data_IF_441003349493
#
_entry.id   IF_441003349493
#
_cell.length_a   1.000
_cell.length_b   1.000
_cell.length_c   1.000
_cell.angle_alpha   90.00
_cell.angle_beta   90.00
_cell.angle_gamma   90.00
#
_symmetry.space_group_name_H-M   'P 1'
#
loop_
_entity.id
_entity.type
_entity.pdbx_description
1 polymer ?
#
# COMPACT_ATOMS: atom_id res chain seq x y z
N UNK A 1 -17.60 -23.73 -8.82
CA UNK A 1 -17.32 -23.84 -10.71
C UNK A 1 -18.08 -23.19 -11.55
N UNK A 2 -19.19 -21.78 -11.36
CA UNK A 2 -19.72 -21.07 -12.17
C UNK A 2 -19.84 -19.30 -11.92
N UNK A 3 -18.89 -18.92 -11.23
CA UNK A 3 -18.75 -17.48 -11.25
C UNK A 3 -17.95 -17.03 -11.49
N UNK A 4 -16.89 -17.91 -12.19
CA UNK A 4 -15.53 -17.23 -13.10
C UNK A 4 -15.81 -16.97 -14.27
N UNK A 5 -16.64 -16.89 -15.31
CA UNK A 5 -17.06 -16.90 -16.43
C UNK A 5 -17.64 -15.22 -16.57
N UNK A 6 -18.18 -15.17 -15.82
CA UNK A 6 -18.98 -13.74 -15.70
C UNK A 6 -18.58 -12.42 -15.73
N UNK A 7 -17.12 -12.33 -15.96
CA UNK A 7 -16.12 -11.33 -16.03
C UNK A 7 -15.11 -10.71 -17.14
N UNK A 8 -15.61 -11.75 -17.81
CA UNK A 8 -15.12 -12.05 -19.51
C UNK A 8 -15.55 -10.92 -20.24
N UNK A 9 -16.98 -10.86 -19.87
CA UNK A 9 -17.99 -9.44 -20.48
C UNK A 9 -17.80 -8.20 -20.70
N UNK A 10 -16.98 -7.26 -20.11
CA UNK A 10 -16.85 -6.21 -20.09
C UNK A 10 -15.43 -5.68 -20.94
N UNK A 11 -15.36 -5.84 -22.23
CA UNK A 11 -14.76 -5.03 -23.10
C UNK A 11 -15.85 -4.96 -24.15
N UNK A 12 -16.80 -3.68 -24.70
CA UNK A 12 -17.39 -3.75 -25.76
C UNK A 12 -16.88 -3.31 -26.89
N UNK A 13 -16.13 -4.64 -27.21
CA UNK A 13 -15.03 -4.11 -28.65
C UNK A 13 -15.71 -4.46 -29.59
N UNK A 14 -16.02 -2.92 -30.56
CA UNK A 14 -16.61 -2.77 -31.99
C UNK A 14 -16.97 -3.85 -32.67
N UNK A 15 -16.90 -4.90 -33.49
CA UNK A 15 -16.99 -5.57 -34.73
C UNK A 15 -16.65 -5.24 -35.63
N UNK A 16 -15.73 -4.33 -35.92
CA UNK A 16 -15.36 -3.12 -37.47
C UNK A 16 -14.35 -4.43 -37.89
N UNK A 17 -15.35 -4.85 -39.28
CA UNK A 17 -14.23 -5.69 -40.58
C UNK A 17 -14.11 -4.69 -41.63
N UNK A 18 -12.99 -4.83 -41.91
CA UNK A 18 -12.63 -4.62 -42.96
C UNK A 18 -11.89 -5.34 -43.58
N UNK A 19 -11.97 -5.19 -45.46
CA UNK A 19 -10.62 -5.73 -46.28
C UNK A 19 -10.26 -4.84 -46.84
N UNK A 20 -8.85 -4.89 -47.23
CA UNK A 20 -7.91 -4.26 -47.79
C UNK A 20 -7.09 -5.23 -48.78
N UNK A 21 -7.25 -5.20 -50.46
CA UNK A 21 -6.26 -5.96 -51.03
C UNK A 21 -5.73 -4.73 -51.41
N UNK A 22 -4.21 -4.63 -51.36
CA UNK A 22 -3.12 -4.06 -52.17
C UNK A 22 -2.74 -4.86 -53.42
N UNK A 23 -2.71 -4.05 -54.43
CA UNK A 23 -1.65 -4.68 -55.64
C UNK A 23 -0.73 -4.00 -55.33
N UNK A 24 0.14 -4.84 -54.63
CA UNK A 24 1.40 -4.30 -54.92
C UNK A 24 2.25 -4.18 -56.26
N UNK A 25 2.14 -3.12 -56.95
CA UNK A 25 2.64 -3.24 -58.44
C UNK A 25 4.37 -2.91 -58.19
N UNK A 26 5.27 -3.98 -59.10
CA UNK A 26 6.07 -4.32 -58.83
C UNK A 26 6.89 -2.97 -60.09
N UNK A 27 6.23 -1.89 -60.18
CA UNK A 27 6.92 -1.55 -61.50
C UNK A 27 7.13 0.42 -60.83
N UNK A 28 7.62 0.37 -59.66
CA UNK A 28 8.18 1.69 -59.36
C UNK A 28 9.72 1.52 -58.32
N UNK A 29 10.30 0.49 -58.46
CA UNK A 29 11.59 0.36 -58.35
C UNK A 29 12.82 0.44 -59.58
N UNK A 30 12.80 1.02 -60.16
CA UNK A 30 13.64 1.39 -61.32
C UNK A 30 13.70 2.51 -61.54
N UNK A 31 14.20 3.61 -60.93
CA UNK A 31 14.62 5.07 -61.27
C UNK A 31 15.98 5.43 -59.99
N UNK A 32 16.93 5.14 -60.86
CA UNK A 32 18.51 6.19 -59.80
C UNK A 32 18.77 5.46 -58.50
N UNK A 33 20.04 5.17 -58.32
CA UNK A 33 21.28 5.12 -58.99
C UNK A 33 22.40 3.67 -59.03
N UNK A 34 23.08 3.55 -59.83
CA UNK A 34 24.18 3.01 -60.20
C UNK A 34 25.41 3.71 -58.86
N UNK A 35 25.65 3.43 -57.74
CA UNK A 35 27.23 2.89 -57.39
C UNK A 35 28.67 3.86 -57.87
N UNK A 36 29.19 4.48 -57.24
CA UNK A 36 30.31 4.24 -56.70
C UNK A 36 31.20 4.70 -55.44
N UNK A 37 31.31 3.27 -54.82
CA UNK A 37 32.39 2.74 -54.63
C UNK A 37 33.33 3.60 -53.71
N UNK A 38 33.23 3.73 -51.96
CA UNK A 38 34.96 3.10 -51.84
C UNK A 38 34.40 3.06 -50.28
N UNK A 39 35.37 2.02 -49.66
CA UNK A 39 35.42 1.57 -48.01
C UNK A 39 36.04 2.81 -47.28
N UNK A 40 35.70 2.74 -46.19
CA UNK A 40 36.57 2.77 -45.00
C UNK A 40 35.77 2.97 -43.87
N UNK A 41 35.89 2.08 -42.61
CA UNK A 41 36.55 2.15 -40.88
C UNK A 41 34.71 2.90 -40.66
N UNK A 42 34.16 2.22 -39.69
CA UNK A 42 34.39 1.87 -38.12
C UNK A 42 34.22 2.99 -37.10
N UNK A 43 33.77 3.13 -36.27
CA UNK A 43 33.13 3.09 -34.61
C UNK A 43 33.60 4.71 -34.46
N UNK A 44 32.65 4.98 -33.46
CA UNK A 44 31.90 5.65 -32.41
C UNK A 44 33.31 6.42 -31.75
N UNK A 45 32.94 7.86 -30.93
CA UNK A 45 33.25 7.59 -29.40
C UNK A 45 33.13 9.88 -29.25
N UNK A 46 32.50 10.04 -28.88
CA UNK A 46 32.01 9.89 -27.14
C UNK A 46 31.99 11.14 -26.24
N UNK A 47 31.20 11.73 -25.73
CA UNK A 47 30.81 12.73 -24.87
C UNK A 47 30.16 14.00 -25.14
N UNK A 48 29.30 15.10 -24.55
CA UNK A 48 29.18 15.59 -23.71
C UNK A 48 28.04 16.30 -23.60
N UNK A 49 27.63 16.59 -22.11
CA UNK A 49 26.51 17.34 -21.37
C UNK A 49 26.36 18.46 -21.95
N UNK A 50 25.38 19.17 -21.77
CA UNK A 50 24.90 20.69 -21.78
C UNK A 50 23.84 21.18 -22.05
N UNK A 51 22.96 21.34 -20.63
CA UNK A 51 21.90 23.03 -20.68
C UNK A 51 21.10 23.79 -21.82
N UNK A 52 20.29 24.43 -20.40
CA UNK A 52 18.70 25.35 -21.12
C UNK A 52 17.62 24.42 -21.46
N UNK A 53 16.49 24.52 -20.39
CA UNK A 53 15.79 25.61 -19.41
C UNK A 53 14.45 25.93 -20.70
N UNK A 54 13.40 25.58 -20.07
CA UNK A 54 12.67 26.99 -19.80
C UNK A 54 11.62 26.99 -20.87
N UNK A 55 10.39 27.29 -20.73
CA UNK A 55 9.59 28.33 -21.56
C UNK A 55 8.59 27.28 -23.00
N UNK A 56 7.23 27.09 -22.62
CA UNK A 56 5.90 27.58 -22.71
C UNK A 56 5.66 28.79 -24.24
N UNK A 57 5.13 27.48 -24.98
CA UNK A 57 4.02 28.39 -25.30
C UNK A 57 3.61 28.13 -26.78
N UNK A 58 2.15 27.62 -27.15
CA UNK A 58 1.38 28.24 -27.66
C UNK A 58 1.17 27.32 -29.55
N UNK A 59 -0.06 26.24 -29.22
CA UNK A 59 -0.33 26.09 -30.86
C UNK A 59 -0.29 27.60 -32.09
N UNK A 60 -0.02 27.56 -32.81
CA UNK A 60 -0.19 28.36 -33.73
C UNK A 60 -0.85 27.50 -34.78
N UNK A 61 -2.39 27.90 -34.68
CA UNK A 61 -3.95 27.76 -35.73
C UNK A 61 -3.51 28.16 -37.31
N UNK A 62 -3.11 27.60 -37.91
CA UNK A 62 -3.50 27.83 -39.86
C UNK A 62 -3.82 26.77 -40.24
N UNK A 63 -5.51 27.26 -40.56
CA UNK A 63 -6.27 26.71 -41.88
C UNK A 63 -5.75 25.53 -42.87
N UNK A 64 -6.50 24.86 -42.63
CA UNK A 64 -7.32 23.89 -44.15
C UNK A 64 -6.18 24.16 -45.39
N UNK A 65 -5.99 23.15 -45.57
CA UNK A 65 -6.29 23.21 -47.29
C UNK A 65 -6.55 21.06 -47.53
N UNK A 66 -7.80 20.81 -47.82
CA UNK A 66 -8.37 19.69 -48.82
C UNK A 66 -7.71 19.48 -49.62
N UNK A 67 -6.66 18.19 -49.30
CA UNK A 67 -6.91 16.88 -50.66
C UNK A 67 -7.04 15.65 -50.35
N UNK A 68 -9.21 15.52 -50.80
CA UNK A 68 -9.98 14.47 -50.89
C UNK A 68 -8.84 13.66 -51.92
N UNK A 69 -8.34 12.20 -51.35
CA UNK A 69 -7.91 11.63 -52.24
C UNK A 69 -8.95 10.28 -52.33
N UNK A 70 -10.20 10.83 -52.90
CA UNK A 70 -11.27 9.57 -53.08
C UNK A 70 -10.90 8.38 -53.42
N UNK A 71 -10.98 6.96 -52.26
CA UNK A 71 -11.22 6.16 -52.93
C UNK A 71 -12.30 5.22 -53.14
N UNK A 72 -12.82 5.23 -54.26
CA UNK A 72 -14.26 4.37 -54.51
C UNK A 72 -14.38 3.11 -54.19
N UNK A 73 -15.52 3.11 -53.56
CA UNK A 73 -15.51 1.96 -52.79
C UNK A 73 -17.23 1.38 -53.87
N UNK A 74 -16.64 0.26 -54.23
CA UNK A 74 -17.83 -0.59 -55.13
C UNK A 74 -17.93 -1.47 -54.34
N UNK A 75 -19.40 -1.94 -54.25
CA UNK A 75 -19.99 -3.79 -53.49
C UNK A 75 -19.64 -4.24 -54.51
N UNK A 76 -19.79 -5.24 -54.70
CA UNK A 76 -20.10 -6.80 -55.39
C UNK A 76 -20.54 -7.48 -54.57
N UNK A 77 -21.81 -8.31 -54.38
CA UNK A 77 -22.20 -9.78 -54.07
C UNK A 77 -21.73 -10.89 -55.40
N UNK A 78 -21.31 -12.09 -55.58
CA UNK A 78 -21.65 -13.02 -56.18
C UNK A 78 -20.99 -14.11 -55.68
N UNK A 79 -21.59 -15.15 -56.00
CA UNK A 79 -21.06 -16.81 -55.44
C UNK A 79 -19.76 -17.27 -56.55
N UNK A 80 -19.00 -18.43 -56.39
CA UNK A 80 -19.00 -19.61 -56.79
C UNK A 80 -18.18 -19.80 -57.53
N UNK A 81 -16.84 -20.57 -57.67
CA UNK A 81 -16.72 -21.23 -58.52
C UNK A 81 -15.07 -21.30 -59.28
N UNK A 82 -13.96 -21.77 -59.25
CA UNK A 82 -13.24 -22.52 -59.67
C UNK A 82 -12.02 -21.71 -61.13
N UNK A 83 -10.80 -22.05 -60.76
CA UNK A 83 -9.38 -22.33 -61.29
C UNK A 83 -9.27 -21.33 -61.88
N UNK A 84 -8.45 -20.82 -61.45
CA UNK A 84 -6.35 -20.81 -62.47
C UNK A 84 -5.03 -20.82 -61.54
N UNK A 85 -4.08 -21.83 -61.60
CA UNK A 85 -3.07 -21.18 -62.07
C UNK A 85 -2.03 -19.86 -61.38
N UNK A 86 -1.26 -20.82 -60.64
CA UNK A 86 0.26 -19.70 -60.56
C UNK A 86 0.27 -17.86 -60.89
N UNK A 87 0.23 -17.69 -59.49
CA UNK A 87 1.03 -16.24 -59.28
C UNK A 87 1.53 -16.29 -57.57
N UNK A 88 2.32 -16.58 -56.97
CA UNK A 88 2.62 -16.43 -55.52
C UNK A 88 2.86 -14.52 -55.47
N UNK A 89 1.76 -14.16 -55.47
CA UNK A 89 1.84 -12.78 -54.92
C UNK A 89 1.41 -13.26 -53.99
N UNK A 90 2.64 -12.36 -53.15
CA UNK A 90 3.07 -12.58 -51.53
C UNK A 90 1.23 -10.77 -51.03
N UNK A 91 0.35 -12.26 -50.75
CA UNK A 91 -0.38 -11.32 -50.28
C UNK A 91 -0.93 -11.36 -48.85
N UNK A 92 -1.03 -10.32 -48.16
CA UNK A 92 -1.36 -10.74 -46.69
C UNK A 92 -2.60 -10.46 -46.27
N UNK A 93 -3.14 -11.30 -45.38
CA UNK A 93 -4.47 -11.80 -45.57
C UNK A 93 -4.96 -11.01 -43.86
N UNK A 94 -5.98 -10.36 -43.71
CA UNK A 94 -6.88 -9.76 -42.04
C UNK A 94 -7.55 -10.07 -41.76
N UNK A 95 -7.38 -10.78 -40.69
CA UNK A 95 -7.95 -12.06 -40.16
C UNK A 95 -8.84 -11.37 -39.49
N UNK A 96 -10.03 -11.25 -39.20
CA UNK A 96 -11.00 -10.49 -38.63
C UNK A 96 -11.37 -10.53 -37.76
N UNK A 97 -10.81 -12.02 -36.76
CA UNK A 97 -11.39 -12.48 -35.87
C UNK A 97 -10.05 -12.43 -34.80
N UNK A 98 -8.96 -11.96 -35.36
CA UNK A 98 -7.97 -11.30 -34.19
C UNK A 98 -7.06 -9.74 -34.66
N UNK A 99 -7.59 -9.02 -33.44
CA UNK A 99 -6.86 -7.84 -33.21
C UNK A 99 -5.47 -7.50 -33.79
N UNK A 100 -5.07 -7.11 -34.64
CA UNK A 100 -3.88 -6.45 -35.14
C UNK A 100 -3.23 -8.06 -35.64
N UNK A 101 -3.30 -9.18 -36.49
CA UNK A 101 -2.88 -9.93 -36.93
C UNK A 101 -2.84 -10.10 -38.42
N UNK A 102 -1.70 -10.29 -39.05
CA UNK A 102 -1.62 -10.29 -40.66
C UNK A 102 -1.17 -12.12 -40.61
N UNK A 103 -1.93 -12.27 -42.06
CA UNK A 103 -1.43 -14.15 -42.52
C UNK A 103 0.14 -13.31 -43.36
N UNK A 104 1.47 -14.35 -43.12
CA UNK A 104 2.59 -13.47 -44.15
C UNK A 104 3.59 -14.93 -44.10
N UNK A 105 3.13 -15.60 -45.80
CA UNK A 105 3.80 -17.02 -46.01
C UNK A 105 3.05 -18.25 -44.82
N UNK A 106 2.35 -18.19 -45.04
CA UNK A 106 0.91 -18.99 -44.11
C UNK A 106 1.46 -18.89 -42.71
N UNK A 107 1.52 -18.32 -42.22
CA UNK A 107 1.98 -18.46 -40.51
C UNK A 107 0.96 -16.87 -40.11
N UNK A 108 0.56 -17.19 -39.41
CA UNK A 108 -0.16 -15.85 -38.45
C UNK A 108 1.09 -15.12 -37.33
N UNK A 109 1.16 -13.90 -38.00
CA UNK A 109 1.64 -12.79 -36.87
C UNK A 109 0.91 -11.64 -36.22
N UNK A 110 1.08 -11.73 -35.18
CA UNK A 110 0.19 -10.89 -34.09
C UNK A 110 0.89 -9.68 -33.82
N UNK A 111 0.67 -8.55 -33.99
CA UNK A 111 1.35 -7.21 -33.55
C UNK A 111 0.60 -6.21 -32.09
N UNK A 112 1.46 -5.67 -31.77
CA UNK A 112 1.33 -4.95 -30.30
C UNK A 112 0.04 -4.01 -30.39
N UNK A 113 0.07 -3.10 -31.94
CA UNK A 113 -1.06 -2.19 -32.43
C UNK A 113 -1.32 -1.86 -33.50
N UNK A 114 -1.88 -0.69 -33.86
CA UNK A 114 -2.20 -0.33 -35.30
C UNK A 114 -0.99 -0.22 -36.42
N UNK A 115 -0.41 0.89 -35.21
CA UNK A 115 1.28 1.16 -36.23
C UNK A 115 1.91 -0.01 -36.54
N UNK A 116 2.17 -0.88 -35.63
CA UNK A 116 2.91 -2.45 -35.57
C UNK A 116 2.58 -3.14 -37.08
N UNK A 117 1.26 -3.11 -37.12
CA UNK A 117 0.88 -3.78 -37.75
C UNK A 117 0.73 -3.27 -39.80
N UNK A 118 0.50 -1.64 -39.46
CA UNK A 118 1.19 -0.94 -40.42
C UNK A 118 2.28 -1.38 -40.97
N UNK A 119 2.95 -1.11 -40.30
CA UNK A 119 4.64 -1.46 -40.35
C UNK A 119 4.94 -2.75 -40.80
N UNK A 120 4.99 -3.73 -40.38
CA UNK A 120 4.27 -5.00 -40.87
C UNK A 120 3.58 -5.07 -41.93
N UNK A 121 2.80 -4.60 -42.31
CA UNK A 121 2.39 -4.82 -43.81
C UNK A 121 3.18 -4.46 -44.67
N UNK A 122 3.87 -2.99 -44.84
CA UNK A 122 4.70 -2.18 -45.59
C UNK A 122 5.57 -3.04 -45.86
N UNK A 123 6.06 -3.68 -45.20
CA UNK A 123 7.57 -4.39 -45.42
C UNK A 123 7.43 -5.46 -44.10
N UNK A 124 6.68 -7.01 -44.39
CA UNK A 124 7.19 -8.28 -43.58
C UNK A 124 8.26 -8.71 -43.45
N UNK A 125 9.07 -8.90 -44.49
CA UNK A 125 10.29 -9.66 -45.00
C UNK A 125 11.19 -9.24 -43.45
N UNK A 126 11.03 -7.69 -43.35
CA UNK A 126 12.15 -7.04 -42.43
C UNK A 126 11.93 -7.76 -40.49
N UNK A 127 11.00 -8.30 -40.48
CA UNK A 127 10.02 -9.04 -39.07
C UNK A 127 9.98 -10.53 -39.02
N UNK A 128 10.59 -11.00 -40.17
CA UNK A 128 10.13 -12.52 -40.36
C UNK A 128 11.51 -13.23 -40.10
N UNK A 129 12.05 -14.03 -39.40
CA UNK A 129 13.06 -14.87 -40.12
C UNK A 129 12.99 -15.13 -41.73
N UNK A 130 14.19 -15.38 -42.46
CA UNK A 130 15.39 -15.24 -41.80
C UNK A 130 16.14 -13.83 -41.59
N UNK A 131 15.54 -12.90 -42.39
CA UNK A 131 15.92 -11.43 -41.95
C UNK A 131 16.08 -10.61 -40.95
N UNK A 132 14.72 -11.43 -39.97
CA UNK A 132 14.85 -10.65 -38.65
C UNK A 132 15.49 -12.27 -37.57
N UNK A 133 16.99 -11.67 -37.31
CA UNK A 133 17.58 -12.35 -36.20
C UNK A 133 17.20 -11.65 -34.89
N UNK A 134 16.74 -10.95 -34.56
CA UNK A 134 16.27 -10.76 -33.54
C UNK A 134 15.48 -11.76 -32.60
N UNK A 135 15.76 -12.97 -31.64
CA UNK A 135 15.41 -13.89 -30.57
C UNK A 135 14.63 -13.10 -30.00
N UNK A 136 13.61 -14.20 -29.44
CA UNK A 136 12.91 -13.73 -28.00
C UNK A 136 14.53 -13.97 -27.30
N UNK A 137 14.08 -13.00 -25.96
CA UNK A 137 15.46 -13.33 -25.17
C UNK A 137 15.07 -15.05 -24.31
N UNK A 138 15.98 -15.18 -23.72
CA UNK A 138 16.15 -15.97 -22.50
C UNK A 138 14.99 -16.14 -21.95
N UNK A 139 14.26 -17.47 -21.94
CA UNK A 139 13.08 -17.22 -20.89
C UNK A 139 13.05 -16.93 -19.44
N UNK A 140 14.60 -16.72 -18.85
CA UNK A 140 14.63 -16.24 -17.53
C UNK A 140 14.76 -14.65 -17.30
N UNK A 141 15.05 -13.84 -18.74
CA UNK A 141 14.94 -12.49 -19.37
C UNK A 141 13.20 -12.17 -19.50
N UNK A 142 12.45 -13.26 -19.37
CA UNK A 142 11.02 -12.72 -19.81
C UNK A 142 10.63 -12.34 -18.55
N UNK A 143 9.48 -11.33 -17.83
CA UNK A 143 9.50 -10.75 -17.04
C UNK A 143 7.82 -11.33 -16.55
N UNK A 144 7.23 -12.06 -15.68
CA UNK A 144 6.26 -12.98 -15.44
C UNK A 144 5.60 -12.02 -13.79
N UNK A 145 4.72 -12.02 -14.59
CA UNK A 145 3.51 -11.92 -13.62
C UNK A 145 3.18 -12.98 -12.40
N UNK A 146 3.76 -12.80 -10.69
CA UNK A 146 2.75 -13.75 -10.11
C UNK A 146 1.87 -13.52 -9.56
N UNK A 147 0.79 -14.59 -9.24
CA UNK A 147 -0.34 -14.51 -8.90
C UNK A 147 -0.91 -16.11 -8.88
N UNK A 148 -1.48 -15.88 -7.29
CA UNK A 148 -2.16 -17.02 -6.84
C UNK A 148 -1.64 -18.57 -6.63
N UNK A 149 -1.28 -18.90 -7.70
CA UNK A 149 -1.16 -20.41 -6.52
C UNK A 149 0.45 -20.49 -7.12
N UNK A 150 1.25 -19.74 -7.83
CA UNK A 150 2.48 -19.26 -8.57
C UNK A 150 3.39 -18.51 -6.87
N UNK A 151 2.64 -18.19 -6.06
CA UNK A 151 3.00 -17.56 -4.97
C UNK A 151 3.47 -18.63 -4.05
N UNK A 152 2.32 -20.12 -3.63
CA UNK A 152 2.91 -21.11 -3.35
C UNK A 152 3.90 -21.81 -3.33
N UNK A 153 4.06 -21.97 -4.31
CA UNK A 153 5.75 -22.78 -5.37
C UNK A 153 7.05 -21.64 -4.84
N UNK A 154 6.87 -20.46 -4.34
CA UNK A 154 7.89 -19.64 -3.87
C UNK A 154 7.93 -19.23 -2.34
N UNK A 155 6.49 -20.28 -1.55
CA UNK A 155 6.78 -20.30 -0.15
C UNK A 155 7.30 -21.84 -0.21
N UNK A 156 7.75 -22.66 -0.66
CA UNK A 156 8.25 -23.61 -1.13
C UNK A 156 9.74 -23.07 -0.85
N UNK A 157 10.41 -22.44 -1.94
CA UNK A 157 11.27 -22.16 -2.22
C UNK A 157 12.18 -21.03 -1.49
N UNK A 158 11.79 -20.90 0.11
CA UNK A 158 12.56 -19.98 0.87
C UNK A 158 13.75 -20.82 1.47
N UNK A 159 14.88 -19.72 1.54
CA UNK A 159 14.91 -18.43 1.70
C UNK A 159 15.09 -17.79 0.19
N UNK A 160 14.50 -17.13 -0.69
CA UNK A 160 14.94 -16.48 -1.85
C UNK A 160 14.45 -15.05 -1.27
N UNK A 161 15.37 -13.72 -1.10
CA UNK A 161 15.11 -12.66 -0.54
C UNK A 161 14.68 -11.81 -1.97
N UNK A 162 13.45 -11.09 -1.50
CA UNK A 162 13.25 -10.03 -2.34
C UNK A 162 13.81 -9.06 -3.25
N UNK A 163 14.43 -8.83 -4.19
CA UNK A 163 15.20 -7.95 -4.96
C UNK A 163 14.68 -6.67 -3.88
N UNK A 164 15.80 -5.44 -4.68
CA UNK A 164 15.82 -4.34 -3.28
C UNK A 164 15.10 -4.02 -2.24
N UNK A 165 15.27 -5.47 -1.10
CA UNK A 165 14.59 -5.95 -0.42
C UNK A 165 13.00 -5.73 -0.21
N UNK A 166 12.17 -5.74 -0.91
CA UNK A 166 11.15 -5.56 -1.51
C UNK A 166 10.74 -4.31 -1.53
N UNK A 167 11.13 -3.01 -1.98
CA UNK A 167 11.12 -2.04 -2.16
C UNK A 167 10.48 -1.60 -3.51
N UNK A 168 9.87 -1.39 -3.91
CA UNK A 168 9.58 -0.86 -5.35
C UNK A 168 10.40 -0.33 -6.17
N UNK A 169 10.31 -0.96 -7.01
CA UNK A 169 11.59 -0.56 -8.21
C UNK A 169 11.22 0.88 -8.97
N UNK A 170 9.78 0.66 -8.92
CA UNK A 170 9.35 1.77 -9.97
C UNK A 170 9.17 2.91 -9.54
N UNK A 171 9.06 3.29 -8.16
CA UNK A 171 9.16 4.37 -7.30
C UNK A 171 10.52 5.03 -7.31
N UNK A 172 11.42 3.95 -7.04
CA UNK A 172 12.41 4.46 -6.71
C UNK A 172 13.44 5.06 -8.14
N UNK A 173 13.31 4.46 -8.96
CA UNK A 173 13.49 5.13 -10.16
C UNK A 173 13.17 6.37 -10.85
N UNK A 174 11.56 6.46 -10.41
CA UNK A 174 11.02 7.68 -10.91
C UNK A 174 11.12 8.51 -10.34
N UNK A 175 11.50 8.17 -8.98
CA UNK A 175 11.63 9.42 -7.84
C UNK A 175 13.52 9.94 -7.71
N UNK A 176 14.56 9.32 -8.95
CA UNK A 176 15.40 9.50 -8.88
C UNK A 176 16.45 9.03 -8.05
N UNK A 177 15.77 7.86 -7.58
CA UNK A 177 16.90 7.08 -6.69
C UNK A 177 16.99 7.66 -5.28
N UNK A 178 15.96 8.60 -4.86
CA UNK A 178 15.89 9.35 -3.95
C UNK A 178 15.03 8.33 -2.34
N UNK A 179 15.12 8.90 -1.63
CA UNK A 179 14.41 8.45 -0.48
C UNK A 179 13.17 8.22 -0.49
N UNK A 180 12.34 9.36 -0.82
CA UNK A 180 11.14 9.46 -0.70
C UNK A 180 10.08 8.75 -1.66
N UNK A 181 11.35 8.12 -2.63
CA UNK A 181 10.76 6.58 -3.45
C UNK A 181 10.94 5.81 -2.73
N UNK A 182 11.57 4.88 -1.93
CA UNK A 182 11.39 3.90 -1.19
C UNK A 182 10.46 3.34 -0.51
N UNK A 183 9.57 2.99 -1.38
CA UNK A 183 7.54 2.34 -1.09
C UNK A 183 7.88 0.74 -1.11
N UNK A 184 7.66 0.31 0.38
CA UNK A 184 7.38 -1.18 -0.17
C UNK A 184 6.43 -1.77 -0.84
N UNK A 185 6.86 -3.23 -1.45
CA UNK A 185 5.56 -3.22 -2.24
C UNK A 185 4.46 -4.22 -1.54
N UNK A 186 3.79 -4.81 -2.25
CA UNK A 186 2.26 -5.43 -1.62
C UNK A 186 2.22 -6.79 -2.04
N UNK A 187 1.92 -8.03 -1.82
CA UNK A 187 1.79 -9.22 -1.70
C UNK A 187 1.76 -9.81 -3.15
N UNK A 188 0.54 -9.09 -3.10
CA UNK A 188 -0.22 -8.49 -4.39
C UNK A 188 0.37 -8.32 -6.01
N UNK A 189 1.46 -7.56 -5.58
CA UNK A 189 1.55 -6.87 -7.40
C UNK A 189 3.29 -7.57 -6.99
N UNK A 190 3.57 -8.46 -7.54
CA UNK A 190 4.97 -9.50 -7.61
C UNK A 190 4.89 -9.64 -9.05
N UNK A 191 6.78 -9.98 -9.77
CA UNK A 191 7.17 -9.99 -10.54
C UNK A 191 8.10 -11.11 -10.60
N UNK A 192 8.61 -12.23 -11.45
CA UNK A 192 9.86 -12.82 -11.76
C UNK A 192 10.54 -12.34 -13.05
N UNK A 193 11.81 -11.85 -12.42
CA UNK A 193 12.61 -11.74 -13.98
C UNK A 193 14.01 -11.70 -13.43
N UNK A 194 14.86 -12.27 -14.11
CA UNK A 194 16.73 -12.85 -13.75
C UNK A 194 16.85 -13.26 -12.75
N UNK A 195 15.98 -14.66 -12.63
CA UNK A 195 15.71 -15.71 -11.38
C UNK A 195 15.66 -14.72 -9.78
N UNK A 196 15.15 -13.28 -9.85
CA UNK A 196 14.75 -12.18 -8.65
C UNK A 196 12.95 -11.78 -8.86
N UNK A 197 12.80 -11.68 -7.36
CA UNK A 197 11.20 -11.59 -7.32
C UNK A 197 11.40 -10.04 -6.81
N UNK A 198 10.48 -9.32 -7.93
CA UNK A 198 10.15 -7.88 -7.18
C UNK A 198 8.95 -8.07 -6.93
N UNK A 199 8.84 -6.61 -5.89
CA UNK A 199 7.66 -6.19 -5.35
C UNK A 199 7.24 -4.64 -5.66
N UNK A 200 6.02 -4.62 -5.95
CA UNK A 200 5.45 -3.36 -6.47
C UNK A 200 3.94 -2.71 -5.77
N UNK A 201 4.65 -1.52 -5.26
CA UNK A 201 3.36 -0.85 -4.37
C UNK A 201 2.25 -0.64 -5.04
N UNK A 202 1.89 -0.76 -6.39
CA UNK A 202 0.68 -0.82 -7.47
C UNK A 202 1.01 -1.20 -8.44
N UNK A 203 -0.39 -1.74 -9.09
CA UNK A 203 -0.41 -2.70 -10.03
C UNK A 203 0.01 -1.44 -11.75
N UNK A 204 0.12 0.02 -11.33
CA UNK A 204 0.59 0.38 -12.22
C UNK A 204 2.19 0.55 -12.33
N UNK A 205 2.70 -0.01 -11.18
CA UNK A 205 4.43 -0.19 -10.99
C UNK A 205 4.82 -1.26 -11.71
N UNK A 206 4.13 -2.29 -11.20
CA UNK A 206 4.23 -3.54 -11.99
C UNK A 206 4.47 -4.03 -13.43
N UNK A 207 3.11 -2.96 -13.94
CA UNK A 207 2.46 -2.99 -15.62
C UNK A 207 3.98 -2.47 -16.08
N UNK A 208 4.34 -1.33 -15.65
CA UNK A 208 5.46 -0.21 -15.78
C UNK A 208 6.39 -1.13 -15.95
N UNK A 209 6.79 -1.89 -14.83
CA UNK A 209 8.53 -3.20 -15.06
C UNK A 209 8.22 -4.01 -16.05
N UNK A 210 6.70 -4.71 -16.06
CA UNK A 210 6.43 -6.04 -17.07
C UNK A 210 6.87 -5.18 -18.50
N UNK A 211 7.15 -4.21 -18.76
CA UNK A 211 6.75 -3.29 -20.20
C UNK A 211 8.66 -3.24 -20.20
N UNK A 212 9.19 -2.99 -19.35
CA UNK A 212 10.43 -2.58 -19.25
C UNK A 212 11.53 -2.66 -18.37
N UNK A 213 11.86 -3.85 -17.64
CA UNK A 213 12.30 -4.79 -16.83
C UNK A 213 13.50 -4.37 -16.51
N UNK A 214 14.52 -4.01 -17.67
CA UNK A 214 15.99 -4.17 -17.73
C UNK A 214 16.07 -2.53 -16.76
N UNK A 215 15.24 -1.53 -17.17
CA UNK A 215 15.30 -0.44 -16.57
C UNK A 215 16.13 -0.14 -14.83
N UNK A 216 15.12 -1.39 -14.09
CA UNK A 216 14.60 -1.28 -13.19
C UNK A 216 15.40 -2.94 -12.12
N UNK A 217 16.36 -3.62 -13.02
CA UNK A 217 16.77 -4.59 -12.18
C UNK A 217 18.33 -4.41 -12.20
N UNK A 218 18.74 -3.14 -12.35
CA UNK A 218 19.99 -3.27 -11.81
C UNK A 218 20.06 -2.26 -10.86
N UNK A 219 19.17 -1.93 -10.21
CA UNK A 219 18.81 -0.92 -9.22
C UNK A 219 19.87 -1.41 -7.63
N UNK A 220 20.12 -0.23 -6.85
CA UNK A 220 21.16 -0.82 -5.91
C UNK A 220 20.42 0.31 -4.97
N UNK A 221 20.33 -0.10 -3.59
CA UNK A 221 19.28 0.33 -2.43
C UNK A 221 20.71 1.28 -1.80
N UNK A 222 20.07 2.56 -1.40
CA UNK A 222 21.16 3.61 -0.96
C UNK A 222 21.78 2.81 0.75
N UNK A 223 22.36 3.44 1.31
CA UNK A 223 22.79 3.05 2.44
C UNK A 223 22.00 3.46 3.87
N UNK A 224 21.31 4.33 3.52
CA UNK A 224 20.04 4.58 4.62
C UNK A 224 18.73 3.90 4.03
N UNK A 225 18.00 3.39 4.89
CA UNK A 225 17.09 2.71 4.07
C UNK A 225 16.00 3.59 5.38
N UNK A 226 14.65 3.32 5.16
CA UNK A 226 13.57 3.92 5.85
C UNK A 226 12.67 3.12 6.70
N UNK A 227 13.23 3.70 7.84
CA UNK A 227 12.86 2.54 9.33
C UNK A 227 11.39 1.84 8.96
N UNK A 228 12.07 0.23 8.90
CA UNK A 228 10.35 -0.33 9.07
C UNK A 228 9.70 -0.51 10.06
N UNK A 229 8.29 0.32 9.72
CA UNK A 229 7.06 0.34 10.71
C UNK A 229 6.86 -0.64 11.26
N UNK A 230 7.30 -1.25 12.11
CA UNK A 230 7.11 -2.65 12.88
C UNK A 230 6.36 -2.11 14.10
N UNK A 231 5.23 -2.45 14.62
CA UNK A 231 4.31 -2.12 15.24
C UNK A 231 4.88 -2.87 16.82
N UNK A 232 5.61 -2.27 17.60
CA UNK A 232 6.00 -3.00 18.56
C UNK A 232 5.07 -3.40 19.64
N UNK A 233 4.52 -4.24 20.20
CA UNK A 233 3.71 -4.79 20.77
C UNK A 233 4.05 -4.24 22.32
N UNK A 234 3.05 -3.51 23.19
CA UNK A 234 2.94 -3.17 24.01
C UNK A 234 3.87 -3.59 25.21
N UNK A 235 3.40 -5.53 24.93
CA UNK A 235 3.57 -6.63 25.96
C UNK A 235 5.14 -7.27 25.22
N UNK A 236 5.75 -6.68 24.20
CA UNK A 236 7.30 -6.87 24.00
C UNK A 236 8.25 -5.95 24.58
N UNK A 237 7.91 -5.00 25.11
CA UNK A 237 8.44 -3.83 25.62
C UNK A 237 9.38 -4.19 26.92
N UNK A 238 10.66 -3.86 27.35
CA UNK A 238 11.35 -3.93 28.48
C UNK A 238 10.61 -3.22 29.17
N UNK A 239 10.65 -3.47 30.72
CA UNK A 239 10.40 -3.45 31.76
C UNK A 239 9.46 -1.46 32.03
N UNK A 240 10.79 -1.06 31.99
CA UNK A 240 10.60 0.50 31.90
C UNK A 240 9.39 1.24 30.85
N UNK A 241 9.76 0.94 29.14
CA UNK A 241 8.74 1.33 28.61
C UNK A 241 7.27 0.46 29.01
N UNK A 242 7.22 -0.66 29.13
CA UNK A 242 5.76 -1.09 29.72
C UNK A 242 4.88 -0.73 30.88
N UNK A 243 5.99 -0.30 32.21
CA UNK A 243 5.51 0.34 32.70
C UNK A 243 4.70 2.21 32.59
N UNK A 244 5.94 2.53 31.73
CA UNK A 244 5.36 3.51 30.77
C UNK A 244 3.96 3.98 30.57
N UNK A 245 3.86 2.56 29.35
CA UNK A 245 2.56 3.06 28.56
C UNK A 245 1.51 2.15 29.29
N UNK A 246 1.52 1.78 30.46
CA UNK A 246 0.28 1.11 30.90
C UNK A 246 -0.38 1.93 31.91
N UNK A 247 0.72 1.98 33.38
CA UNK A 247 0.48 2.10 34.85
C UNK A 247 1.09 4.10 34.64
N UNK A 248 2.04 4.65 33.93
CA UNK A 248 2.14 5.98 34.53
C UNK A 248 0.65 6.89 34.39
N UNK A 249 0.19 7.36 33.24
CA UNK A 249 -1.17 7.89 33.19
C UNK A 249 -2.03 7.55 34.64
N UNK A 250 -2.38 6.11 34.93
CA UNK A 250 -3.21 6.09 36.41
C UNK A 250 -2.95 6.42 37.19
N UNK A 251 -1.03 6.16 37.43
CA UNK A 251 -0.63 6.26 38.75
C UNK A 251 -0.48 7.65 38.87
N UNK A 252 0.00 8.95 37.74
CA UNK A 252 -0.16 10.01 37.95
C UNK A 252 -1.46 10.75 38.38
N UNK A 253 -2.58 10.54 38.00
CA UNK A 253 -3.81 10.60 37.84
C UNK A 253 -4.22 10.96 39.92
N UNK A 254 -3.53 9.14 40.41
CA UNK A 254 -4.21 8.85 41.81
C UNK A 254 -2.89 9.61 42.41
N UNK A 255 -1.98 9.62 41.86
CA UNK A 255 -1.08 11.10 42.90
C UNK A 255 -1.40 12.10 42.88
N UNK A 256 -1.47 12.53 41.70
CA UNK A 256 -2.30 14.12 42.18
C UNK A 256 -3.31 14.56 42.65
N UNK A 257 -3.97 13.31 42.30
CA UNK A 257 -5.61 13.31 43.46
C UNK A 257 -5.21 13.09 44.81
N UNK A 258 -4.28 12.63 45.13
CA UNK A 258 -3.98 12.18 46.69
C UNK A 258 -2.98 13.69 47.46
N UNK A 259 -2.19 14.32 46.49
CA UNK A 259 -1.57 15.47 46.84
C UNK A 259 -2.81 16.44 46.97
N UNK A 260 -3.81 16.33 46.30
CA UNK A 260 -4.98 17.59 46.53
C UNK A 260 -5.75 17.17 47.42
N UNK A 261 -6.67 16.12 47.60
CA UNK A 261 -7.49 15.55 48.69
C UNK A 261 -6.86 15.39 49.60
N UNK A 262 -5.14 15.06 50.24
CA UNK A 262 -4.61 14.80 51.43
C UNK A 262 -5.47 13.88 52.17
N UNK A 263 -5.89 13.14 52.14
CA UNK A 263 -6.83 11.78 53.07
C UNK A 263 -6.39 11.46 54.06
N UNK A 264 -6.86 11.83 55.17
CA UNK A 264 -6.47 10.99 56.58
C UNK A 264 -7.59 10.36 56.88
N UNK A 265 -7.95 9.13 56.78
CA UNK A 265 -8.92 8.51 57.72
C UNK A 265 -9.32 8.58 58.83
N UNK A 266 -9.90 8.54 59.98
CA UNK A 266 -9.69 8.07 61.59
C UNK A 266 -9.25 6.71 61.52
N UNK A 267 -8.03 7.22 62.79
CA UNK A 267 -7.11 5.79 63.28
C UNK A 267 -6.42 5.02 62.54
N UNK A 268 -6.27 5.67 61.54
CA UNK A 268 -5.18 5.26 60.58
C UNK A 268 -3.81 6.19 60.70
N UNK A 269 -3.04 5.86 59.78
CA UNK A 269 -1.75 6.40 59.83
C UNK A 269 -2.08 7.10 58.64
N UNK A 270 -1.46 8.51 58.46
CA UNK A 270 -1.57 9.28 57.06
C UNK A 270 -0.69 8.51 55.90
N UNK A 271 0.18 7.78 56.03
CA UNK A 271 0.76 6.85 54.40
C UNK A 271 -0.42 5.48 54.35
N UNK A 272 -0.97 4.63 55.26
CA UNK A 272 -1.80 4.05 55.04
C UNK A 272 -3.17 4.74 54.58
N UNK A 273 -3.57 5.41 54.96
CA UNK A 273 -4.92 6.57 54.29
C UNK A 273 -4.85 6.85 53.07
N UNK A 274 -3.13 7.71 52.64
CA UNK A 274 -3.02 7.41 51.15
C UNK A 274 -2.86 6.38 50.43
N UNK A 275 -2.85 4.94 51.13
CA UNK A 275 -2.35 4.16 50.08
C UNK A 275 -3.51 3.25 49.80
N UNK A 276 -4.58 3.54 50.92
CA UNK A 276 -5.94 2.83 50.73
C UNK A 276 -6.30 3.54 49.56
N UNK A 277 -6.56 5.06 49.87
CA UNK A 277 -7.12 6.07 48.51
C UNK A 277 -6.56 5.76 46.99
N UNK A 278 -5.26 5.62 46.90
CA UNK A 278 -4.63 5.65 45.99
C UNK A 278 -5.16 4.07 44.98
N UNK A 279 -5.49 2.73 46.00
CA UNK A 279 -5.86 1.75 45.51
C UNK A 279 -7.60 2.04 45.59
N UNK A 280 -8.16 2.79 45.77
CA UNK A 280 -9.76 3.21 45.55
C UNK A 280 -9.77 3.75 44.23
N UNK A 281 -9.04 4.42 43.72
CA UNK A 281 -8.97 5.83 43.11
C UNK A 281 -8.46 4.55 41.65
N UNK A 282 -7.65 3.78 41.60
CA UNK A 282 -6.87 3.07 40.69
C UNK A 282 -8.29 2.38 40.34
N UNK A 283 -9.26 1.71 41.23
CA UNK A 283 -10.21 0.54 41.09
C UNK A 283 -11.89 1.61 40.23
N UNK A 284 -11.74 2.68 40.61
CA UNK A 284 -12.30 3.51 40.46
C UNK A 284 -12.79 3.98 39.37
N UNK A 285 -11.59 3.93 37.85
CA UNK A 285 -11.12 4.83 37.23
C UNK A 285 -10.30 3.96 36.44
N UNK A 286 -10.88 3.11 36.71
CA UNK A 286 -9.55 1.66 35.41
C UNK A 286 -10.70 1.40 34.61
N UNK A 287 -10.27 1.95 33.30
CA UNK A 287 -11.40 1.47 32.27
C UNK A 287 -11.95 0.20 31.72
N UNK A 288 -10.87 -0.84 32.10
CA UNK A 288 -10.87 -2.02 31.53
C UNK A 288 -12.66 -2.74 32.50
N UNK A 289 -12.77 -2.16 33.97
CA UNK A 289 -13.86 -2.56 34.30
C UNK A 289 -14.97 -2.34 33.74
N UNK A 290 -16.02 -3.13 34.06
CA UNK A 290 -17.63 -2.98 33.70
C UNK A 290 -17.62 -1.60 34.17
N UNK A 291 -19.44 -0.81 33.49
CA UNK A 291 -19.34 0.60 33.71
C UNK A 291 -20.17 0.61 35.38
N UNK A 292 -20.72 -0.70 35.81
CA UNK A 292 -21.51 -1.16 37.19
C UNK A 292 -20.39 -1.09 38.08
N UNK A 293 -19.06 -1.85 37.80
CA UNK A 293 -18.07 -2.00 38.52
C UNK A 293 -17.08 -0.39 38.89
N UNK A 294 -17.17 -0.16 38.16
CA UNK A 294 -16.56 1.36 38.04
C UNK A 294 -17.70 2.27 39.22
N UNK A 295 -19.13 2.28 38.93
CA UNK A 295 -19.88 2.93 40.12
C UNK A 295 -19.86 2.57 41.54
N UNK A 296 -19.89 1.36 42.01
CA UNK A 296 -19.18 0.49 42.72
C UNK A 296 -18.08 1.07 43.82
N UNK A 297 -17.21 0.80 42.37
CA UNK A 297 -15.58 1.65 43.15
C UNK A 297 -15.65 2.86 43.78
N UNK A 298 -16.60 3.83 42.99
CA UNK A 298 -16.73 5.40 42.74
C UNK A 298 -17.40 5.38 44.15
N UNK A 299 -18.05 4.97 44.66
CA UNK A 299 -18.99 4.89 45.51
C UNK A 299 -18.24 4.76 46.72
N UNK A 300 -17.60 3.17 46.61
CA UNK A 300 -16.45 3.30 48.05
C UNK A 300 -15.30 4.35 47.77
N UNK A 301 -15.32 4.75 46.91
CA UNK A 301 -14.10 6.30 47.36
C UNK A 301 -14.51 7.45 47.67
N UNK A 302 -16.07 7.86 47.26
CA UNK A 302 -16.81 8.64 48.00
C UNK A 302 -16.74 8.68 49.43
N UNK A 303 -17.45 7.18 49.97
CA UNK A 303 -17.95 7.04 51.46
C UNK A 303 -16.45 6.88 51.82
N UNK A 304 -15.16 6.62 51.66
CA UNK A 304 -13.62 6.81 52.22
C UNK A 304 -13.60 8.06 52.37
N UNK A 305 -13.69 9.15 51.48
CA UNK A 305 -13.73 10.55 51.48
C UNK A 305 -14.70 11.39 52.56
N UNK A 306 -15.77 10.72 52.81
CA UNK A 306 -16.76 11.28 53.49
C UNK A 306 -16.09 10.89 54.81
N UNK A 307 -15.63 9.82 55.39
CA UNK A 307 -15.22 9.49 56.70
C UNK A 307 -13.92 10.56 56.86
N UNK A 308 -13.26 10.68 55.91
CA UNK A 308 -12.07 11.50 56.19
C UNK A 308 -11.87 12.30 56.21
N UNK A 309 -13.47 13.12 55.61
CA UNK A 309 -13.61 14.96 55.74
C UNK A 309 -14.68 14.78 58.24
N UNK A 310 -14.93 13.72 58.37
CA UNK A 310 -15.29 13.39 59.52
C UNK A 310 -14.19 14.28 60.57
N UNK A 311 -12.99 14.80 60.29
CA UNK A 311 -12.14 15.10 61.20
C UNK A 311 -11.62 16.30 61.27
N UNK A 312 -11.50 16.91 59.78
CA UNK A 312 -11.70 18.77 59.92
C UNK A 312 -12.73 19.49 60.26
N UNK A 313 -13.86 18.38 59.59
CA UNK A 313 -15.94 19.06 60.17
C UNK A 313 -15.77 18.72 61.95
N UNK A 314 -15.34 17.62 62.83
CA UNK A 314 -15.51 17.40 64.24
C UNK A 314 -14.61 18.79 64.66
N UNK A 315 -13.24 18.74 64.50
CA UNK A 315 -12.26 19.82 64.58
C UNK A 315 -12.78 21.62 64.59
N UNK A 316 -13.87 21.87 63.45
CA UNK A 316 -13.95 22.79 63.52
C UNK A 316 -15.79 22.81 63.89
N UNK A 317 -16.13 21.93 64.46
CA UNK A 317 -17.56 21.62 64.91
C UNK A 317 -17.67 21.35 66.84
N UNK A 318 -16.41 21.01 67.29
CA UNK A 318 -16.05 20.67 68.58
C UNK A 318 -16.31 22.24 69.57
N UNK A 319 -17.56 21.88 70.57
CA UNK A 319 -17.48 23.23 71.77
C UNK A 319 -16.42 22.95 71.96
N UNK A 320 -16.08 24.25 72.61
CA UNK A 320 -15.00 24.40 73.97
C UNK A 320 -15.93 23.75 75.28
N UNK A 321 -16.78 24.28 75.46
CA UNK A 321 -16.99 23.52 76.73
C UNK A 321 -18.05 22.13 76.75
N UNK A 322 -17.86 21.14 77.12
CA UNK A 322 -18.54 20.21 77.53
C UNK A 322 -19.98 20.31 77.28
N UNK A 323 -20.90 20.03 76.19
CA UNK A 323 -22.57 19.79 75.96
C UNK A 323 -22.73 18.60 76.04
N UNK A 324 -23.76 17.85 77.15
CA UNK A 324 -24.20 16.73 76.89
C UNK A 324 -25.07 16.35 75.51
N UNK A 325 -25.39 14.76 75.52
CA UNK A 325 -25.79 14.20 74.24
C UNK A 325 -27.12 15.15 73.40
N UNK A 326 -27.99 14.96 74.83
CA UNK A 326 -29.20 15.77 74.73
C UNK A 326 -29.26 16.93 74.19
N UNK A 327 -28.03 18.02 74.37
CA UNK A 327 -28.23 19.70 73.68
C UNK A 327 -27.06 19.69 72.93
N UNK A 328 -26.64 18.81 71.96
CA UNK A 328 -25.74 18.78 70.68
C UNK A 328 -27.30 18.66 70.01
N UNK A 329 -26.53 18.93 68.71
CA UNK A 329 -27.64 18.64 67.22
C UNK A 329 -27.70 17.33 66.55
N UNK A 330 -28.41 16.76 66.51
CA UNK A 330 -28.72 15.46 65.74
C UNK A 330 -27.59 14.93 64.77
N UNK A 331 -27.20 16.04 63.88
CA UNK A 331 -26.29 16.13 62.78
C UNK A 331 -24.86 15.98 63.52
N UNK A 332 -24.72 16.40 64.51
CA UNK A 332 -23.16 16.55 65.35
C UNK A 332 -23.23 15.13 66.18
N UNK A 333 -24.09 14.28 66.70
CA UNK A 333 -24.37 13.02 67.62
C UNK A 333 -24.05 12.25 66.29
N UNK A 334 -24.84 12.00 65.43
CA UNK A 334 -24.42 10.97 64.42
C UNK A 334 -23.20 11.14 63.92
N UNK A 335 -22.72 12.07 63.19
CA UNK A 335 -21.37 12.23 62.67
C UNK A 335 -20.64 12.09 64.16
N UNK A 336 -20.16 12.37 65.03
CA UNK A 336 -19.64 11.83 66.54
C UNK A 336 -19.77 10.19 65.96
N UNK A 337 -20.92 9.63 66.26
CA UNK A 337 -21.07 8.17 66.44
C UNK A 337 -20.96 7.41 65.35
N UNK A 338 -20.88 8.02 64.00
CA UNK A 338 -20.00 7.47 63.01
C UNK A 338 -18.55 7.55 62.94
N UNK A 339 -17.85 8.43 63.53
CA UNK A 339 -16.23 8.99 63.81
C UNK A 339 -15.86 7.73 65.08
N UNK A 340 -16.40 7.80 66.10
CA UNK A 340 -16.09 6.87 67.07
C UNK A 340 -16.31 4.85 66.76
N UNK A 341 -17.00 5.00 65.83
CA UNK A 341 -17.53 3.38 65.14
C UNK A 341 -16.10 3.18 64.19
N UNK A 342 -15.70 4.31 63.93
CA UNK A 342 -14.63 3.75 62.80
C UNK A 342 -13.16 3.56 63.53
N UNK A 343 -13.22 3.63 65.00
CA UNK A 343 -11.89 2.76 65.89
C UNK A 343 -11.73 1.07 65.83
N UNK A 344 -12.85 0.95 65.42
CA UNK A 344 -13.30 -0.66 64.94
C UNK A 344 -12.26 -1.14 63.89
N UNK A 345 -12.05 -0.15 63.03
CA UNK A 345 -11.04 -0.25 62.13
C UNK A 345 -9.17 -0.23 62.16
N UNK A 346 -9.26 -0.92 63.12
CA UNK A 346 -7.16 -0.61 63.57
C UNK A 346 -6.64 -1.75 62.60
N UNK A 347 -5.53 -0.86 61.90
CA UNK A 347 -4.45 -1.43 60.77
C UNK A 347 -4.16 -2.63 61.36
N UNK A 348 -4.35 -3.69 61.39
CA UNK A 348 -4.09 -4.52 61.37
C UNK A 348 -3.93 -5.03 59.73
N UNK A 349 -2.16 -6.08 59.87
CA UNK A 349 -2.13 -6.40 58.28
C UNK A 349 -2.86 -7.63 57.65
N UNK A 350 -3.02 -8.30 58.51
CA UNK A 350 -4.19 -9.56 58.29
C UNK A 350 -5.72 -9.31 57.74
N UNK A 351 -6.07 -8.44 57.89
CA UNK A 351 -7.43 -7.60 57.61
C UNK A 351 -7.85 -7.44 56.42
N UNK A 352 -6.74 -7.08 55.66
CA UNK A 352 -6.71 -6.52 54.31
C UNK A 352 -6.52 -7.69 52.74
N UNK A 353 -5.76 -8.58 53.11
CA UNK A 353 -5.11 -9.55 51.92
C UNK A 353 -6.13 -10.82 51.70
N UNK A 354 -7.37 -11.18 52.42
CA UNK A 354 -8.22 -11.27 51.78
C UNK A 354 -9.78 -11.27 51.22
#
# INVERSE_FOLDING_TARGET
MRERQELEDTIDEPKQRFIVKLNINDNQINKSYHISSTKHNLQKMLHNNGYYSSKENEYPNVNNQNNDIKSDVTTSIDDDDNNNGNEKNNLIYIHTSMRFTAEYEGRYYRMAGPSELQAFLANPTRYVSPNNINALPENELIPIRLKGDNLKQIHDSFPKQLALNGYCPVCFYDSKLRYEGLKLGLPEYLANYDHKIYAFCSNNCLLNFLRKPILFANLQLPHKLPPVANPITVKSLPLPGFLEQTLSVALLRALSSISQERPKFPFITIKRSALIYMGLHLKAYNPRFPINEQKKNQQKLANYMNACHLIPWLAKSMPIQFLSVNKRSMEFNTKLDHFLGLEKHKDLPEIWIH
#
